data_IF_626455941934
#
_entry.id   IF_626455941934
#
_cell.length_a   1.000
_cell.length_b   1.000
_cell.length_c   1.000
_cell.angle_alpha   90.00
_cell.angle_beta   90.00
_cell.angle_gamma   90.00
#
_symmetry.space_group_name_H-M   'P 1'
#
loop_
_entity.id
_entity.type
_entity.pdbx_description
1 polymer ?
#
# COMPACT_ATOMS: atom_id res chain seq x y z
N UNK A 1 -28.55 14.14 1.52
CA UNK A 1 -28.10 12.66 2.01
C UNK A 1 -27.11 12.72 3.18
N UNK A 2 -27.54 11.53 3.79
CA UNK A 2 -25.98 11.29 4.64
C UNK A 2 -25.53 10.46 3.59
N UNK A 3 -23.97 11.61 3.27
CA UNK A 3 -22.90 10.78 2.88
C UNK A 3 -22.01 9.83 3.74
N UNK A 4 -22.60 8.66 3.44
CA UNK A 4 -21.95 7.29 3.96
C UNK A 4 -20.65 7.19 3.71
N UNK A 5 -19.36 7.75 4.55
CA UNK A 5 -18.32 7.87 4.27
C UNK A 5 -17.42 6.24 3.59
N UNK A 6 -16.88 6.11 3.10
CA UNK A 6 -16.44 4.93 2.62
C UNK A 6 -15.64 4.39 3.94
N UNK A 7 -15.50 3.04 4.55
CA UNK A 7 -14.92 2.36 5.70
C UNK A 7 -13.50 2.19 4.62
N UNK A 8 -12.28 1.55 5.71
CA UNK A 8 -11.50 0.24 5.45
C UNK A 8 -12.11 -1.13 4.25
N UNK A 9 -12.47 -1.62 4.64
CA UNK A 9 -13.60 -2.70 3.95
C UNK A 9 -14.04 -1.83 2.79
N UNK A 10 -14.90 -0.65 2.39
CA UNK A 10 -15.04 -0.40 1.28
C UNK A 10 -13.97 -0.06 0.53
N UNK A 11 -13.15 0.82 0.93
CA UNK A 11 -11.66 0.99 0.18
C UNK A 11 -10.68 0.02 -0.68
N UNK A 12 -11.11 -1.51 0.56
CA UNK A 12 -10.29 -2.69 0.01
C UNK A 12 -10.79 -3.44 -1.17
N UNK A 13 -12.29 -3.19 -1.36
CA UNK A 13 -12.98 -3.90 -2.37
C UNK A 13 -12.41 -2.51 -3.41
N UNK A 14 -13.00 -1.16 -3.71
CA UNK A 14 -12.78 -0.51 -4.78
C UNK A 14 -11.45 -0.61 -5.23
N UNK A 15 -9.87 -0.11 -4.54
CA UNK A 15 -8.74 -0.66 -4.88
C UNK A 15 -8.59 -2.12 -5.44
N UNK A 16 -9.13 -3.05 -5.03
CA UNK A 16 -8.72 -4.50 -5.57
C UNK A 16 -9.34 -4.84 -7.14
N UNK A 17 -10.87 -4.28 -7.19
CA UNK A 17 -11.47 -4.23 -8.64
C UNK A 17 -10.97 -3.34 -9.68
N UNK A 18 -10.64 -2.06 -8.75
CA UNK A 18 -9.84 -1.22 -10.02
C UNK A 18 -8.33 -1.36 -10.89
N UNK A 19 -7.70 -2.21 -9.27
CA UNK A 19 -6.69 -3.08 -10.06
C UNK A 19 -7.32 -4.18 -11.40
N UNK A 20 -8.40 -5.23 -10.91
CA UNK A 20 -8.06 -5.97 -11.88
C UNK A 20 -8.48 -5.84 -13.05
N UNK A 21 -8.74 -4.14 -13.44
CA UNK A 21 -9.38 -3.25 -14.28
C UNK A 21 -8.51 -2.88 -15.05
N UNK A 22 -7.04 -2.67 -14.11
CA UNK A 22 -6.13 -2.51 -14.71
C UNK A 22 -6.42 -0.58 -14.80
N UNK A 23 -7.39 0.00 -14.22
CA UNK A 23 -7.24 1.63 -14.04
C UNK A 23 -6.61 1.59 -13.39
N UNK A 24 -5.30 1.67 -12.64
CA UNK A 24 -4.42 2.00 -12.01
C UNK A 24 -4.22 3.55 -12.11
N UNK A 25 -4.83 4.35 -12.44
CA UNK A 25 -5.23 5.72 -12.01
C UNK A 25 -6.09 6.11 -11.07
N UNK A 26 -7.08 5.42 -11.02
CA UNK A 26 -8.23 5.46 -10.25
C UNK A 26 -8.02 4.89 -8.66
N UNK A 27 -7.37 3.22 -8.75
CA UNK A 27 -6.78 2.69 -8.20
C UNK A 27 -5.59 3.50 -7.32
N UNK A 28 -5.00 4.43 -7.49
CA UNK A 28 -3.91 5.06 -7.17
C UNK A 28 -5.06 6.60 -6.02
N UNK A 29 -5.70 6.95 -6.62
CA UNK A 29 -6.79 7.76 -6.12
C UNK A 29 -7.39 7.70 -4.70
N UNK A 30 -7.89 6.28 -4.63
CA UNK A 30 -8.55 5.76 -3.70
C UNK A 30 -7.60 4.87 -2.52
N UNK A 31 -6.22 4.76 -3.21
CA UNK A 31 -5.46 4.24 -1.96
C UNK A 31 -4.72 5.22 -1.43
N UNK A 32 -4.70 6.09 -1.94
CA UNK A 32 -4.03 7.94 -1.28
C UNK A 32 -5.27 7.94 -0.08
N UNK A 33 -6.09 8.63 -0.95
CA UNK A 33 -7.63 8.96 -0.08
C UNK A 33 -7.95 7.65 1.83
N UNK A 34 -7.44 6.49 0.98
CA UNK A 34 -7.44 5.64 2.19
C UNK A 34 -6.45 5.86 3.15
N UNK A 35 -5.44 6.12 2.94
CA UNK A 35 -4.28 6.04 3.83
C UNK A 35 -4.56 7.74 4.58
N UNK A 36 -4.62 8.72 3.91
CA UNK A 36 -4.76 10.12 3.87
C UNK A 36 -6.13 9.66 5.19
N UNK A 37 -6.75 9.03 5.37
CA UNK A 37 -8.51 8.80 6.22
C UNK A 37 -7.57 7.91 7.42
N UNK A 38 -6.51 7.50 7.30
CA UNK A 38 -5.58 6.58 8.31
C UNK A 38 -6.35 4.93 7.97
N UNK A 39 -6.55 4.71 7.23
CA UNK A 39 -6.85 3.17 6.93
C UNK A 39 -5.92 2.73 6.27
N UNK A 40 -5.74 1.43 6.23
CA UNK A 40 -4.60 0.49 5.48
C UNK A 40 -5.08 -0.62 4.68
N UNK A 41 -4.49 -0.84 3.57
CA UNK A 41 -4.85 -1.42 3.27
C UNK A 41 -4.50 -3.15 3.71
N UNK A 42 -5.32 -4.45 3.46
CA UNK A 42 -5.67 -5.37 3.84
C UNK A 42 -4.51 -6.68 2.59
N UNK A 43 -4.15 -7.68 3.51
CA UNK A 43 -3.21 -8.16 2.65
C UNK A 43 -3.68 -8.63 1.33
N UNK A 44 -4.57 -9.10 1.40
CA UNK A 44 -5.12 -9.23 -0.07
C UNK A 44 -5.32 -8.24 -1.13
N UNK A 45 -5.45 -6.66 -0.50
CA UNK A 45 -5.05 -5.65 -1.39
C UNK A 45 -3.42 -5.07 -1.89
N UNK A 46 -3.15 -5.28 -0.44
CA UNK A 46 -1.23 -4.96 -0.85
C UNK A 46 -1.17 -6.06 -1.59
N UNK A 47 -1.23 -7.88 -1.69
CA UNK A 47 -0.73 -8.78 -2.65
C UNK A 47 -0.82 -8.02 -4.28
N UNK A 48 -2.08 -7.92 -4.55
CA UNK A 48 -2.50 -7.24 -5.67
C UNK A 48 -1.99 -5.79 -5.80
N UNK A 49 -1.52 -4.83 -5.27
CA UNK A 49 -1.21 -3.97 -5.31
C UNK A 49 0.64 -4.27 -5.68
N UNK A 50 1.30 -5.33 -5.14
CA UNK A 50 2.78 -6.16 -5.66
C UNK A 50 2.89 -6.53 -7.37
N UNK A 51 1.86 -7.54 -7.16
CA UNK A 51 1.42 -7.93 -8.70
C UNK A 51 1.39 -6.88 -9.62
N UNK A 52 0.74 -5.29 -9.47
CA UNK A 52 0.89 -4.28 -10.24
C UNK A 52 1.80 -4.00 -10.60
N UNK A 53 2.62 -3.76 -9.94
CA UNK A 53 4.08 -2.28 -9.32
C UNK A 53 5.01 -2.52 -10.78
N UNK A 54 5.13 -4.22 -11.05
CA UNK A 54 6.49 -4.44 -12.54
C UNK A 54 5.66 -3.68 -13.72
N UNK A 55 4.23 -3.69 -13.96
CA UNK A 55 3.53 -2.98 -14.86
C UNK A 55 3.29 -1.40 -14.86
N UNK A 56 3.28 -0.88 -13.88
CA UNK A 56 3.23 0.87 -13.81
C UNK A 56 4.35 1.50 -13.96
N UNK A 57 4.51 2.63 -14.25
CA UNK A 57 5.37 3.72 -14.91
C UNK A 57 6.11 3.68 -13.73
N UNK A 58 7.77 3.82 -13.81
CA UNK A 58 8.56 4.24 -12.69
C UNK A 58 8.22 5.27 -12.14
N UNK A 59 7.69 6.16 -12.08
CA UNK A 59 6.98 7.62 -11.86
C UNK A 59 5.70 7.38 -11.43
N UNK A 60 4.85 6.40 -11.51
CA UNK A 60 3.37 6.06 -10.86
C UNK A 60 3.68 6.45 -9.24
N UNK A 61 2.80 6.91 -8.64
CA UNK A 61 2.22 7.59 -7.22
C UNK A 61 2.06 6.41 -6.56
N UNK A 62 1.32 5.15 -7.45
CA UNK A 62 0.82 4.25 -6.74
C UNK A 62 1.81 2.99 -6.20
N UNK A 63 3.09 3.11 -7.05
CA UNK A 63 4.25 2.44 -6.81
C UNK A 63 5.10 3.36 -5.73
N UNK A 64 5.05 4.75 -5.53
CA UNK A 64 5.45 5.61 -4.70
C UNK A 64 4.71 4.88 -3.01
N UNK A 65 3.65 4.99 -3.28
CA UNK A 65 2.74 4.59 -2.22
C UNK A 65 3.15 3.75 -1.66
N UNK A 66 2.98 2.36 -2.68
CA UNK A 66 3.63 0.76 -2.03
C UNK A 66 4.63 1.08 -1.92
N UNK A 67 5.96 1.36 -1.85
CA UNK A 67 7.28 1.39 -1.43
C UNK A 67 6.89 2.02 -0.02
N UNK A 68 6.55 3.12 0.15
CA UNK A 68 6.70 3.67 1.53
C UNK A 68 5.81 3.13 2.35
N UNK A 69 4.86 1.90 2.20
CA UNK A 69 3.77 1.54 2.79
C UNK A 69 4.96 -0.21 3.25
N UNK A 70 5.65 -0.83 2.46
CA UNK A 70 6.70 -1.71 2.26
C UNK A 70 7.87 -0.83 3.50
N UNK A 71 7.87 0.36 3.45
CA UNK A 71 9.63 0.64 3.96
C UNK A 71 9.43 1.15 5.89
N UNK A 72 8.16 0.68 6.11
CA UNK A 72 7.79 0.71 7.42
C UNK A 72 8.49 0.18 8.42
N UNK A 73 9.06 -1.18 7.81
CA UNK A 73 9.79 -2.12 8.44
C UNK A 73 11.36 -1.69 8.35
N UNK A 74 11.94 -0.86 8.54
CA UNK A 74 13.34 -0.88 9.08
C UNK A 74 13.76 0.70 9.84
N UNK A 75 12.96 0.55 11.12
CA UNK A 75 13.88 1.07 11.92
C UNK A 75 15.20 0.07 12.71
N UNK A 76 15.97 0.82 11.98
CA UNK A 76 17.29 0.13 12.84
C UNK A 76 17.51 0.16 14.13
N UNK A 77 17.38 -1.13 14.75
CA UNK A 77 17.27 -1.75 15.83
C UNK A 77 18.29 -2.58 15.93
N UNK A 78 19.88 -2.40 16.34
CA UNK A 78 20.91 -2.80 16.75
C UNK A 78 21.43 -4.05 15.85
N UNK A 79 22.57 -3.91 15.69
CA UNK A 79 23.79 -4.88 15.40
C UNK A 79 23.93 -6.20 16.67
N UNK A 80 23.60 -6.89 16.62
CA UNK A 80 24.39 -7.98 17.56
C UNK A 80 25.83 -8.09 17.49
N UNK A 81 26.11 -7.44 18.91
CA UNK A 81 27.65 -7.27 19.25
C UNK A 81 28.05 -8.55 19.27
N UNK A 82 28.84 -8.80 17.74
CA UNK A 82 30.35 -10.20 17.88
C UNK A 82 31.23 -9.64 18.54
N UNK A 83 31.10 -9.73 19.81
CA UNK A 83 32.42 -9.45 20.75
C UNK A 83 32.92 -11.27 21.07
N UNK A 84 33.57 -11.58 20.23
CA UNK A 84 33.98 -13.55 20.67
C UNK A 84 34.60 -14.17 22.11
N UNK A 85 34.65 -14.53 22.19
CA UNK A 85 34.73 -15.17 23.54
C UNK A 85 36.87 -15.35 23.81
N UNK A 86 36.79 -15.17 24.65
CA UNK A 86 38.45 -15.40 25.07
C UNK A 86 38.17 -17.03 26.07
#
# INVERSE_FOLDING_TARGET
MNGCLPNSFTYNIIVRELLKKNECGEAEIFLEEMINRGFMPDHATFENLLVRIPNVGKDSRLRTIVLKLTSVERKDGGMPNITSPC
#
